data_IF_083505961068
#
_entry.id   IF_083505961068
#
_cell.length_a   1.000
_cell.length_b   1.000
_cell.length_c   1.000
_cell.angle_alpha   90.00
_cell.angle_beta   90.00
_cell.angle_gamma   90.00
#
_symmetry.space_group_name_H-M   'P 1'
#
loop_
_entity.id
_entity.type
_entity.pdbx_description
1 polymer ?
#
# COMPACT_ATOMS: atom_id res chain seq x y z
N UNK A 1 5.09 -13.90 22.41
CA UNK A 1 5.09 -13.69 20.97
C UNK A 1 5.73 -14.29 20.16
N UNK A 2 6.23 -14.93 18.93
CA UNK A 2 6.79 -15.52 17.97
C UNK A 2 7.96 -14.22 17.33
N UNK A 3 9.10 -14.95 17.38
CA UNK A 3 10.20 -14.65 16.16
C UNK A 3 9.54 -13.87 15.12
N UNK A 4 10.50 -13.64 14.14
CA UNK A 4 10.34 -13.23 12.77
C UNK A 4 10.46 -14.64 11.63
N UNK A 5 9.39 -15.03 11.19
CA UNK A 5 9.78 -16.70 10.09
C UNK A 5 8.58 -17.22 10.85
N UNK A 6 7.49 -16.80 11.81
CA UNK A 6 6.63 -17.84 11.98
C UNK A 6 5.38 -17.29 11.38
N UNK A 7 4.59 -18.38 11.54
CA UNK A 7 3.39 -18.40 10.63
C UNK A 7 2.66 -17.28 11.27
N UNK A 8 2.29 -16.26 12.34
CA UNK A 8 1.77 -15.04 11.92
C UNK A 8 2.35 -13.94 11.44
N UNK A 9 3.39 -14.18 10.95
CA UNK A 9 3.99 -12.55 10.60
C UNK A 9 3.06 -12.78 9.27
N UNK A 10 3.46 -11.04 9.23
CA UNK A 10 2.41 -10.32 7.61
C UNK A 10 3.53 -9.35 7.29
N UNK A 11 3.03 -9.66 5.86
CA UNK A 11 4.09 -8.33 4.98
C UNK A 11 2.85 -7.65 4.13
N UNK A 12 3.22 -6.55 3.76
CA UNK A 12 2.45 -5.69 2.57
C UNK A 12 3.28 -4.75 1.96
N UNK A 13 3.08 -5.32 0.45
CA UNK A 13 4.34 -4.72 0.15
C UNK A 13 3.31 -3.89 -1.09
N UNK A 14 4.21 -2.74 -1.54
CA UNK A 14 3.09 -2.09 -2.20
C UNK A 14 4.27 -0.96 -3.44
N UNK A 15 3.96 -0.55 -4.57
CA UNK A 15 4.33 0.26 -5.53
C UNK A 15 3.26 1.65 -5.46
N UNK A 16 3.43 3.14 -5.27
CA UNK A 16 3.31 4.22 -5.58
C UNK A 16 3.75 4.65 -6.89
N UNK A 17 2.75 4.80 -8.10
CA UNK A 17 3.40 5.31 -9.06
C UNK A 17 2.71 6.71 -9.56
N UNK A 18 3.45 7.80 -9.91
CA UNK A 18 3.41 8.55 -10.53
C UNK A 18 4.03 9.65 -11.84
N UNK A 19 3.29 10.00 -12.61
CA UNK A 19 4.11 10.73 -13.76
C UNK A 19 4.59 12.11 -13.52
N UNK A 20 3.82 12.70 -12.26
CA UNK A 20 4.91 13.77 -12.13
C UNK A 20 6.47 13.71 -12.05
N UNK A 21 7.36 14.62 -12.07
CA UNK A 21 8.84 14.67 -11.58
C UNK A 21 8.74 15.21 -10.47
N UNK A 22 9.28 14.33 -9.93
CA UNK A 22 9.87 14.31 -8.12
C UNK A 22 11.32 13.54 -8.54
N UNK A 23 12.29 14.78 -6.98
CA UNK A 23 13.58 14.31 -7.21
C UNK A 23 13.45 13.24 -5.89
N UNK A 24 14.36 12.85 -5.61
CA UNK A 24 14.67 11.19 -5.02
C UNK A 24 13.85 11.53 -3.48
N UNK A 25 14.14 13.07 -2.91
CA UNK A 25 13.43 13.64 -1.32
C UNK A 25 12.05 13.38 -1.81
N UNK A 26 11.75 13.94 -2.70
CA UNK A 26 10.03 14.13 -2.71
C UNK A 26 9.69 12.68 -3.04
N UNK A 27 9.97 11.94 -4.42
CA UNK A 27 9.87 10.45 -4.17
C UNK A 27 9.82 9.82 -2.63
N UNK A 28 10.58 10.03 -2.36
CA UNK A 28 10.61 8.96 -1.06
C UNK A 28 9.55 9.76 0.36
N UNK A 29 9.31 10.73 0.08
CA UNK A 29 7.63 11.72 1.21
C UNK A 29 6.85 10.87 0.47
N UNK A 30 7.02 10.75 -1.09
CA UNK A 30 5.37 10.51 -1.58
C UNK A 30 5.33 8.99 -0.93
N UNK A 31 6.38 7.88 -0.82
CA UNK A 31 5.96 6.86 -0.23
C UNK A 31 5.66 6.78 0.87
N UNK A 32 6.26 7.39 1.61
CA UNK A 32 5.61 7.92 3.34
C UNK A 32 4.45 8.25 3.35
N UNK A 33 4.16 9.26 2.60
CA UNK A 33 2.53 9.92 2.90
C UNK A 33 1.15 8.53 2.85
N UNK A 34 2.02 8.02 1.09
CA UNK A 34 1.08 6.51 1.21
C UNK A 34 0.90 5.50 2.04
N UNK A 35 2.10 5.40 3.09
CA UNK A 35 1.53 4.39 4.03
C UNK A 35 0.54 4.85 5.24
N UNK A 36 -0.17 6.29 4.98
CA UNK A 36 -1.71 6.08 5.81
C UNK A 36 -2.54 5.77 4.94
N UNK A 37 -2.52 5.05 3.57
CA UNK A 37 -3.34 4.45 2.95
C UNK A 37 -3.54 2.80 3.63
N UNK A 38 -1.82 2.29 3.94
CA UNK A 38 -2.01 1.39 4.64
C UNK A 38 -2.53 1.26 5.78
N UNK A 39 -2.72 2.44 6.74
CA UNK A 39 -2.88 2.46 8.10
C UNK A 39 -4.68 2.74 8.15
N UNK A 40 -5.74 3.14 6.72
CA UNK A 40 -7.05 3.12 6.56
C UNK A 40 -7.35 1.98 6.18
N UNK A 41 -6.92 1.17 5.82
CA UNK A 41 -7.26 -0.17 4.85
C UNK A 41 -6.81 -1.96 5.97
N UNK A 42 -5.53 -1.64 6.71
CA UNK A 42 -5.06 -2.57 7.26
C UNK A 42 -5.27 -2.13 9.38
N UNK A 43 -5.75 -3.09 9.66
CA UNK A 43 -5.76 -2.70 11.23
C UNK A 43 -5.52 -3.85 11.89
N UNK A 44 -4.26 -4.24 12.84
CA UNK A 44 -3.41 -3.24 12.90
C UNK A 44 -2.36 -3.37 11.88
N UNK A 45 -1.67 -2.28 11.79
CA UNK A 45 -0.20 -1.92 10.59
C UNK A 45 0.27 -1.72 11.15
N UNK A 46 1.63 -1.60 10.85
CA UNK A 46 3.25 -1.52 10.84
C UNK A 46 3.30 -2.18 12.63
N UNK A 47 2.87 -3.19 12.74
CA UNK A 47 3.35 -3.95 13.77
C UNK A 47 4.71 -4.14 13.67
N UNK A 48 5.53 -4.31 15.12
CA UNK A 48 7.06 -4.95 14.89
C UNK A 48 6.76 -6.25 14.07
N UNK A 49 5.83 -6.73 13.79
CA UNK A 49 5.48 -8.30 12.90
C UNK A 49 5.15 -7.82 12.16
N UNK A 50 5.41 -7.51 11.54
CA UNK A 50 5.13 -6.84 10.13
C UNK A 50 5.90 -6.20 9.32
N UNK A 51 6.51 -6.78 7.90
CA UNK A 51 7.27 -6.35 6.78
C UNK A 51 6.92 -5.34 5.97
N UNK A 52 6.39 -4.25 6.40
CA UNK A 52 5.32 -3.64 5.26
C UNK A 52 6.46 -2.43 4.57
N UNK A 53 6.06 -2.12 3.30
CA UNK A 53 7.09 -1.47 2.79
C UNK A 53 5.94 -1.12 1.53
N UNK A 54 6.56 0.66 1.08
CA UNK A 54 5.86 0.98 0.10
C UNK A 54 7.13 1.69 -0.89
N UNK A 55 6.92 1.32 -1.83
CA UNK A 55 7.93 1.91 -3.23
C UNK A 55 7.27 2.79 -4.16
N UNK A 56 8.21 4.05 -3.86
CA UNK A 56 7.50 5.10 -5.19
C UNK A 56 8.28 4.90 -6.64
N UNK A 57 7.67 5.07 -7.40
CA UNK A 57 8.24 5.26 -8.56
C UNK A 57 7.55 6.48 -9.62
N UNK A 58 8.45 7.83 -10.58
CA UNK A 58 7.82 8.67 -10.75
C UNK A 58 8.71 8.78 -12.06
N UNK A 59 7.53 8.53 -13.08
CA UNK A 59 7.87 8.99 -14.82
C UNK A 59 8.74 10.18 -14.73
N UNK A 60 8.49 11.62 -14.44
CA UNK A 60 8.93 12.67 -14.70
C UNK A 60 7.97 13.17 -15.91
N UNK A 61 6.71 12.67 -16.34
CA UNK A 61 6.41 13.26 -17.61
C UNK A 61 5.51 14.78 -17.46
N UNK A 62 4.95 15.01 -16.36
CA UNK A 62 4.37 15.88 -15.47
C UNK A 62 5.36 17.04 -14.73
N UNK A 63 5.23 18.26 -15.11
CA UNK A 63 5.96 19.45 -14.01
C UNK A 63 5.05 19.23 -12.75
N UNK A 64 5.41 19.10 -11.53
CA UNK A 64 4.82 19.35 -10.41
C UNK A 64 4.10 20.90 -10.00
N UNK A 65 3.45 21.44 -10.04
CA UNK A 65 3.16 23.09 -10.58
C UNK A 65 3.44 23.47 -9.03
N UNK A 66 3.40 23.26 -7.97
CA UNK A 66 3.77 23.91 -6.96
C UNK A 66 4.69 22.98 -5.65
N UNK A 67 5.74 22.99 -5.43
CA UNK A 67 6.50 22.00 -4.95
C UNK A 67 6.04 21.44 -3.66
N UNK A 68 4.90 22.60 -2.84
CA UNK A 68 4.75 21.91 -1.49
C UNK A 68 3.24 22.17 -1.35
N UNK A 69 2.63 22.61 -1.87
CA UNK A 69 0.67 22.23 -2.21
C UNK A 69 1.00 20.89 -3.07
N UNK A 70 1.51 20.82 -4.13
CA UNK A 70 1.84 19.89 -5.20
C UNK A 70 1.65 18.69 -4.24
N UNK A 71 2.83 18.70 -3.80
CA UNK A 71 3.19 17.47 -3.22
C UNK A 71 2.76 16.99 -1.56
N UNK A 72 1.88 17.98 -1.31
CA UNK A 72 0.74 17.70 -0.25
C UNK A 72 -0.27 17.26 -1.02
N UNK A 73 -0.07 17.57 -1.80
CA UNK A 73 -2.25 16.98 -2.65
C UNK A 73 -1.88 15.86 -3.15
N UNK A 74 -0.89 15.48 -4.00
CA UNK A 74 -0.06 14.26 -4.42
C UNK A 74 0.04 13.47 -3.47
N UNK A 75 0.32 13.88 -2.44
CA UNK A 75 0.75 12.71 -0.93
C UNK A 75 -0.76 12.46 -0.28
N UNK A 76 -1.52 13.46 -0.48
CA UNK A 76 -3.17 13.13 0.34
C UNK A 76 -3.57 11.88 -0.88
N UNK A 77 -3.78 12.18 -2.08
CA UNK A 77 -4.47 11.01 -3.31
C UNK A 77 -3.67 10.25 -3.25
N UNK A 78 -2.18 10.22 -2.94
CA UNK A 78 -1.40 8.21 -2.43
C UNK A 78 -1.99 7.74 -1.32
N UNK A 79 -2.21 8.16 -0.33
CA UNK A 79 -2.97 7.68 0.82
C UNK A 79 -4.21 7.61 0.04
N UNK A 80 -5.39 8.18 -0.06
CA UNK A 80 -6.32 7.58 -1.21
C UNK A 80 -6.17 5.93 -2.14
N UNK A 81 -5.58 6.35 -3.22
CA UNK A 81 -5.62 5.31 -3.70
C UNK A 81 -4.75 4.13 -3.48
N UNK A 82 -4.21 4.38 -2.39
CA UNK A 82 -3.25 3.17 -1.66
C UNK A 82 -4.41 2.45 -0.51
N UNK A 83 -4.79 2.90 0.31
CA UNK A 83 -5.93 2.40 0.78
C UNK A 83 -7.12 1.76 -0.03
N UNK A 84 -7.75 2.64 -1.78
CA UNK A 84 -8.14 1.74 -2.42
C UNK A 84 -7.69 0.32 -2.88
N UNK A 85 -6.32 0.77 -3.32
CA UNK A 85 -5.85 -0.59 -3.91
C UNK A 85 -5.64 -1.68 -2.80
N UNK A 86 -5.25 -1.50 -1.01
CA UNK A 86 -5.79 -2.54 -0.67
C UNK A 86 -6.82 -3.52 -0.76
N UNK A 87 -7.90 -2.37 -0.33
CA UNK A 87 -9.58 -3.02 -0.35
C UNK A 87 -9.48 -3.53 -1.56
N UNK A 88 -9.42 -3.08 -2.91
CA UNK A 88 -9.81 -4.04 -3.83
C UNK A 88 -9.23 -5.29 -4.28
N UNK A 89 -7.60 -5.08 -3.65
CA UNK A 89 -6.95 -6.42 -3.18
C UNK A 89 -7.35 -7.66 -2.89
N UNK A 90 -7.84 -7.69 -1.86
CA UNK A 90 -8.44 -8.51 -0.81
C UNK A 90 -9.85 -8.71 -1.50
N UNK A 91 -10.90 -7.82 -1.71
CA UNK A 91 -12.31 -8.01 -2.18
C UNK A 91 -12.34 -8.60 -3.71
N UNK A 92 -10.93 -8.40 -4.32
CA UNK A 92 -10.59 -9.45 -5.83
C UNK A 92 -9.91 -10.99 -5.93
N UNK A 93 -9.36 -10.91 -4.54
CA UNK A 93 -8.51 -12.12 -4.61
C UNK A 93 -9.67 -13.35 -4.79
N UNK A 94 -9.20 -14.28 -5.27
CA UNK A 94 -9.81 -16.10 -5.02
C UNK A 94 -8.49 -17.10 -4.02
N UNK A 95 -9.37 -17.60 -3.81
CA UNK A 95 -8.44 -19.06 -2.53
C UNK A 95 -8.32 -19.81 -3.86
N UNK A 96 -7.29 -20.26 -3.84
CA UNK A 96 -5.84 -21.23 -4.22
C UNK A 96 -6.84 -22.57 -3.86
N UNK A 97 -6.67 -23.44 -5.35
CA UNK A 97 -6.92 -24.64 -5.73
C UNK A 97 -6.68 -25.97 -4.83
N UNK A 98 -5.69 -25.61 -4.06
CA UNK A 98 -5.12 -26.90 -3.37
C UNK A 98 -5.81 -27.05 -2.13
N UNK A 99 -6.12 -28.41 -1.49
CA UNK A 99 -6.24 -28.97 0.21
C UNK A 99 -5.68 -27.70 1.10
N UNK A 100 -6.56 -27.28 2.29
CA UNK A 100 -6.14 -26.56 3.34
C UNK A 100 -5.74 -24.97 2.74
N UNK A 101 -6.18 -24.10 1.46
CA UNK A 101 -5.87 -23.32 0.99
C UNK A 101 -7.18 -22.10 2.05
N UNK A 102 -6.26 -20.87 2.32
CA UNK A 102 -6.89 -20.36 3.07
C UNK A 102 -8.28 -19.82 2.22
N UNK A 103 -9.40 -19.45 2.48
CA UNK A 103 -10.64 -18.99 2.13
C UNK A 103 -10.11 -17.33 1.78
N UNK A 104 -11.03 -16.84 0.75
CA UNK A 104 -10.70 -15.09 0.22
C UNK A 104 -11.77 -14.95 1.15
N UNK A 105 -11.76 -13.40 0.68
CA UNK A 105 -12.79 -12.27 1.54
C UNK A 105 -13.95 -12.77 0.75
N UNK A 106 -14.36 -13.04 -0.51
CA UNK A 106 -15.43 -13.46 -0.98
C UNK A 106 -16.09 -14.88 -0.47
N UNK A 107 -15.42 -15.64 -0.35
CA UNK A 107 -15.64 -17.48 0.32
C UNK A 107 -16.61 -16.80 1.63
N UNK A 108 -16.14 -15.93 2.46
CA UNK A 108 -16.08 -15.94 3.80
C UNK A 108 -17.65 -14.66 3.84
N UNK A 109 -16.80 -13.76 3.13
CA UNK A 109 -17.97 -12.41 3.51
C UNK A 109 -18.92 -12.28 2.22
N UNK A 110 -18.58 -12.41 1.08
CA UNK A 110 -19.21 -12.19 0.03
C UNK A 110 -20.47 -12.79 -0.21
N UNK A 111 -21.18 -12.10 -1.66
CA UNK A 111 -22.70 -13.31 -1.93
C UNK A 111 -22.63 -13.44 -3.28
#
# INVERSE_FOLDING_TARGET
IRAKGGPRENTTIAVIATDAKLNKAQANRLAVMAQDGFARAIYPVHTPLDGDVIFSAATGAIELPDPHYGMAELGMIAGNVMARAVARGVYAATALSFPGALPSWQDRFGR
#
